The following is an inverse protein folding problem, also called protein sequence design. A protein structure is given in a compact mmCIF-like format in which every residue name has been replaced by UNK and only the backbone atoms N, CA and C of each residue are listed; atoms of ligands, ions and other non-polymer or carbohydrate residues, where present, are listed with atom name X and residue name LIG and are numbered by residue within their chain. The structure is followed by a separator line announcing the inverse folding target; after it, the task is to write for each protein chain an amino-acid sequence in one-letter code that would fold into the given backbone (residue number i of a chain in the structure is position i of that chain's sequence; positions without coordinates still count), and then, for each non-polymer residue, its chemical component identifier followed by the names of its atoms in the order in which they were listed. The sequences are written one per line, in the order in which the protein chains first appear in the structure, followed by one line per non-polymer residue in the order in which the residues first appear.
data_IF_852948231812
#
_entry.id   IF_852948231812
#
_cell.length_a   1.000
_cell.length_b   1.000
_cell.length_c   1.000
_cell.angle_alpha   90.00
_cell.angle_beta   90.00
_cell.angle_gamma   90.00
#
_symmetry.space_group_name_H-M   'P 1'
#
loop_
_entity.id
_entity.type
_entity.pdbx_description
1 polymer ?
#
# COMPACT_ATOMS: atom_id res chain seq x y z
N UNK A 1 -1.40 19.81 0.45
CA UNK A 1 -0.25 18.90 0.23
C UNK A 1 0.68 18.87 0.61
N UNK A 2 1.61 20.30 0.52
CA UNK A 2 3.22 19.88 0.83
C UNK A 2 3.43 19.96 2.33
N UNK A 3 2.75 19.77 3.15
CA UNK A 3 2.72 19.91 4.85
C UNK A 3 2.74 18.31 4.98
N UNK A 4 1.66 18.02 4.47
CA UNK A 4 1.40 16.53 4.32
C UNK A 4 2.89 15.30 3.85
N UNK A 5 3.60 16.07 2.50
CA UNK A 5 4.46 15.40 2.33
C UNK A 5 5.67 15.66 3.36
N UNK A 6 5.87 17.07 3.83
CA UNK A 6 6.71 16.94 4.39
C UNK A 6 6.69 16.18 5.90
N UNK A 7 5.62 16.23 6.23
CA UNK A 7 5.73 15.43 7.54
C UNK A 7 5.45 13.80 7.34
N UNK A 8 5.22 13.45 6.28
CA UNK A 8 5.48 12.01 5.71
C UNK A 8 7.41 11.66 5.99
N UNK A 9 7.88 13.00 5.36
CA UNK A 9 9.30 12.63 5.36
C UNK A 9 10.00 12.28 6.78
N UNK A 10 9.62 13.23 7.31
CA UNK A 10 10.02 13.29 9.23
C UNK A 10 9.62 12.30 9.62
N UNK A 11 8.08 11.94 9.57
CA UNK A 11 7.76 10.39 10.21
C UNK A 11 8.33 9.07 9.97
N UNK A 12 9.02 9.14 8.39
CA UNK A 12 9.74 8.30 7.88
C UNK A 12 11.31 8.46 8.23
N UNK A 13 12.06 9.55 8.76
CA UNK A 13 13.10 9.11 9.50
C UNK A 13 12.62 9.24 11.25
N UNK A 14 12.01 9.12 11.89
CA UNK A 14 11.56 8.43 13.06
C UNK A 14 11.64 10.15 13.69
N UNK A 15 11.14 11.30 13.22
CA UNK A 15 10.66 12.21 14.35
C UNK A 15 9.17 12.93 14.47
N UNK A 16 8.97 13.35 15.34
CA UNK A 16 7.17 13.76 15.59
C UNK A 16 7.24 14.60 14.59
N UNK A 17 5.64 14.79 14.55
CA UNK A 17 5.22 15.89 13.63
C UNK A 17 3.83 16.21 14.55
N UNK A 18 3.41 17.48 14.27
CA UNK A 18 1.66 17.91 15.42
C UNK A 18 0.87 17.91 14.16
N UNK A 19 -0.19 16.77 14.59
CA UNK A 19 -1.69 16.96 13.53
C UNK A 19 -2.74 17.81 14.50
N UNK A 20 -3.20 18.61 13.98
CA UNK A 20 -4.51 19.82 14.42
C UNK A 20 -5.35 19.27 13.77
N UNK A 21 -5.94 19.32 14.88
CA UNK A 21 -7.94 19.29 14.45
C UNK A 21 -8.68 20.30 15.14
N UNK A 22 -9.98 20.28 15.10
CA UNK A 22 -10.54 21.30 15.45
C UNK A 22 -11.14 20.64 16.92
N UNK A 23 -10.79 19.28 17.08
CA UNK A 23 -10.84 18.35 18.49
C UNK A 23 -9.52 18.43 19.90
N UNK A 24 -8.57 19.12 19.36
CA UNK A 24 -7.34 19.48 20.11
C UNK A 24 -5.89 18.93 18.72
N UNK A 25 -4.95 19.31 19.19
CA UNK A 25 -3.47 18.93 18.85
C UNK A 25 -2.95 18.18 19.18
N UNK A 26 -2.42 17.42 18.51
CA UNK A 26 -1.89 15.91 19.06
C UNK A 26 -0.20 15.66 18.51
N UNK A 27 0.42 15.46 19.38
CA UNK A 27 2.10 15.19 18.83
C UNK A 27 1.97 13.52 18.37
N UNK A 28 2.40 13.52 17.60
CA UNK A 28 2.57 12.06 17.00
C UNK A 28 4.12 11.40 16.58
N UNK A 29 4.69 10.71 17.05
CA UNK A 29 5.68 9.88 16.84
C UNK A 29 5.30 8.44 16.32
N UNK A 30 5.99 8.23 15.11
CA UNK A 30 6.10 6.99 14.19
C UNK A 30 6.75 5.75 15.04
N UNK A 31 6.62 4.57 15.29
CA UNK A 31 7.44 3.34 15.67
C UNK A 31 8.58 3.43 15.37
N UNK A 32 8.71 3.20 14.13
CA UNK A 32 10.10 3.49 13.33
C UNK A 32 11.33 4.86 14.02
N UNK A 33 11.97 4.45 14.50
CA UNK A 33 13.20 5.45 15.37
C UNK A 33 12.18 5.76 16.79
N UNK A 34 11.05 5.19 17.00
CA UNK A 34 10.74 5.34 18.68
C UNK A 34 11.65 4.52 19.45
N UNK A 35 12.73 5.30 19.82
CA UNK A 35 13.67 4.57 21.36
C UNK A 35 12.69 5.05 22.78
N UNK A 36 13.22 4.97 23.68
CA UNK A 36 12.64 5.00 25.30
C UNK A 36 12.57 6.30 25.60
N UNK A 37 13.84 6.72 25.30
CA UNK A 37 13.85 8.67 25.55
C UNK A 37 12.85 9.31 24.24
N UNK A 38 12.86 8.73 23.03
CA UNK A 38 11.54 9.67 22.55
C UNK A 38 9.84 8.92 22.92
N UNK A 39 9.92 8.03 23.52
CA UNK A 39 8.72 7.39 24.31
C UNK A 39 8.45 8.75 25.40
N UNK A 40 9.61 8.52 26.25
CA UNK A 40 9.68 9.50 27.37
C UNK A 40 9.44 11.34 27.20
N UNK A 41 9.71 11.57 25.97
CA UNK A 41 9.72 12.93 25.77
C UNK A 41 8.73 13.22 25.17
N UNK A 42 7.58 13.14 24.58
CA UNK A 42 6.36 12.67 23.76
C UNK A 42 5.30 13.49 24.87
N UNK A 43 5.32 12.82 25.87
CA UNK A 43 4.49 12.96 26.92
C UNK A 43 4.94 14.75 27.85
N UNK A 44 6.24 14.47 27.62
CA UNK A 44 6.71 15.69 28.16
C UNK A 44 6.32 17.49 27.58
N UNK A 45 6.26 16.68 26.20
CA UNK A 45 6.29 17.53 25.42
C UNK A 45 4.79 18.37 25.44
N UNK A 46 4.05 16.88 25.19
CA UNK A 46 2.63 17.37 24.97
C UNK A 46 1.75 18.14 26.33
N UNK A 47 2.11 17.56 27.54
CA UNK A 47 1.28 17.92 28.78
C UNK A 47 0.50 16.80 29.10
N UNK A 48 0.27 16.03 28.47
CA UNK A 48 -0.01 14.64 28.74
C UNK A 48 -0.19 13.34 28.91
N UNK A 49 -0.59 12.31 29.30
CA UNK A 49 -0.09 11.22 28.91
C UNK A 49 0.07 10.47 27.23
N UNK A 50 1.21 9.44 26.87
CA UNK A 50 0.91 9.43 25.56
C UNK A 50 0.13 7.92 25.50
N UNK A 51 -0.38 7.70 24.46
CA UNK A 51 -1.00 5.77 23.71
C UNK A 51 -0.66 5.76 22.63
N UNK A 52 -0.33 4.63 22.74
CA UNK A 52 -0.15 3.96 21.53
C UNK A 52 -1.86 3.87 20.61
N UNK A 53 -1.97 4.45 19.40
CA UNK A 53 -3.01 4.16 18.17
C UNK A 53 -2.64 2.98 17.44
N UNK A 54 -3.66 2.49 17.72
CA UNK A 54 -3.32 1.17 16.52
C UNK A 54 -4.82 0.94 16.07
N UNK A 55 -4.78 0.25 14.98
CA UNK A 55 -5.91 0.02 13.74
C UNK A 55 -6.76 -1.05 14.28
N UNK A 56 -8.05 -0.95 14.39
CA UNK A 56 -9.10 -2.30 14.34
C UNK A 56 -8.58 -3.51 13.87
N UNK A 57 -7.78 -3.83 13.09
CA UNK A 57 -7.30 -4.59 12.17
C UNK A 57 -5.94 -5.32 13.27
N UNK A 58 -5.64 -4.25 13.64
CA UNK A 58 -4.27 -4.90 14.71
C UNK A 58 -4.77 -5.52 16.22
N UNK A 59 -5.97 -4.47 16.67
CA UNK A 59 -6.82 -4.50 17.67
C UNK A 59 -7.18 -5.74 17.77
N UNK A 60 -8.02 -6.58 16.22
CA UNK A 60 -8.88 -7.78 16.46
C UNK A 60 -7.80 -8.94 16.38
N UNK A 61 -6.21 -8.50 15.64
CA UNK A 61 -5.33 -9.87 15.73
C UNK A 61 -5.03 -9.73 17.69
N UNK A 62 -5.16 -8.71 18.38
CA UNK A 62 -4.88 -8.78 19.75
C UNK A 62 -5.54 -9.36 20.66
N UNK A 63 -7.08 -10.05 19.84
CA UNK A 63 -7.91 -10.25 20.26
C UNK A 63 -8.85 -9.26 20.64
N UNK A 64 -9.50 -8.27 20.20
CA UNK A 64 -9.94 -6.94 21.30
C UNK A 64 -10.97 -6.89 19.56
N UNK A 65 -12.51 -6.91 19.93
CA UNK A 65 -13.63 -6.62 19.26
C UNK A 65 -13.65 -5.05 18.84
N UNK A 66 -13.19 -3.98 18.09
CA UNK A 66 -13.26 -2.72 18.27
C UNK A 66 -14.14 -2.24 16.72
N UNK A 67 -15.03 -1.93 17.28
CA UNK A 67 -15.95 -1.10 16.18
C UNK A 67 -15.38 0.23 15.83
N UNK A 68 -14.36 1.44 16.29
CA UNK A 68 -14.27 2.13 15.64
C UNK A 68 -12.87 1.96 14.91
N UNK A 69 -12.37 2.83 13.82
CA UNK A 69 -11.64 2.78 13.13
C UNK A 69 -10.00 2.62 13.86
N UNK A 70 -9.48 3.20 14.54
CA UNK A 70 -8.54 3.36 15.73
C UNK A 70 -8.84 3.24 16.91
N UNK A 71 -8.23 2.63 17.35
CA UNK A 71 -8.40 2.44 19.65
C UNK A 71 -6.04 3.01 19.89
N UNK A 72 -7.10 3.55 21.18
CA UNK A 72 -6.20 3.98 21.81
C UNK A 72 -5.17 3.47 23.23
N UNK A 73 -4.67 2.75 23.28
CA UNK A 73 -4.00 2.14 24.53
C UNK A 73 -2.99 2.96 25.13
N UNK A 74 -3.31 3.29 26.52
CA UNK A 74 -2.70 4.28 26.98
C UNK A 74 -0.80 3.60 27.20
N UNK A 75 -0.34 4.16 27.37
CA UNK A 75 1.69 3.73 27.86
C UNK A 75 1.79 4.29 29.40
N UNK A 76 2.10 3.55 30.17
CA UNK A 76 2.03 3.16 31.48
C UNK A 76 3.12 3.52 31.43
N UNK A 77 3.96 4.25 33.12
CA UNK A 77 5.26 3.86 33.53
C UNK A 77 5.57 2.44 33.40
N UNK A 78 6.73 2.44 33.09
CA UNK A 78 7.39 1.08 32.68
C UNK A 78 7.05 0.09 31.41
N UNK A 79 6.30 0.85 30.60
CA UNK A 79 6.16 0.50 29.09
C UNK A 79 7.91 0.81 28.51
N UNK A 80 8.39 0.14 27.63
CA UNK A 80 9.53 0.87 27.28
C UNK A 80 9.43 0.45 25.41
N UNK A 81 9.86 1.46 24.41
CA UNK A 81 9.81 0.87 23.32
C UNK A 81 9.49 0.49 22.51
N UNK A 82 10.38 -1.17 22.77
CA UNK A 82 10.62 -2.14 22.30
C UNK A 82 8.71 -3.23 22.76
N UNK A 83 8.23 -2.92 23.51
CA UNK A 83 6.92 -3.59 24.08
C UNK A 83 6.21 -2.65 23.29
N UNK A 84 6.28 -1.58 23.14
CA UNK A 84 4.96 -0.61 22.29
C UNK A 84 5.34 -1.35 20.71
N UNK A 85 6.31 -1.55 20.50
CA UNK A 85 6.70 -2.08 19.16
C UNK A 85 6.10 -3.40 18.92
N UNK A 86 6.13 -3.95 19.63
CA UNK A 86 5.93 -5.35 20.05
C UNK A 86 4.23 -5.79 20.00
N UNK A 87 3.58 -4.97 20.87
CA UNK A 87 2.26 -4.77 20.57
C UNK A 87 1.02 -4.08 19.44
N UNK A 88 2.60 -3.14 18.55
CA UNK A 88 1.58 -3.46 17.07
C UNK A 88 2.05 -3.96 16.10
N UNK A 89 2.94 -5.11 16.39
CA UNK A 89 3.25 -6.04 15.08
C UNK A 89 3.55 -7.40 15.05
N UNK A 90 3.84 -7.88 16.25
CA UNK A 90 4.45 -9.00 16.97
C UNK A 90 2.70 -9.69 17.19
N UNK A 91 2.39 -11.24 16.37
CA UNK A 91 1.26 -11.68 16.67
C UNK A 91 1.37 -12.68 17.94
N UNK A 92 2.34 -12.50 18.52
CA UNK A 92 2.55 -13.53 20.01
C UNK A 92 2.51 -12.52 21.13
N UNK A 93 1.93 -11.17 21.18
CA UNK A 93 2.33 -10.33 22.08
C UNK A 93 1.04 -10.27 22.40
N UNK A 94 0.03 -10.02 23.21
CA UNK A 94 -0.51 -9.32 24.05
C UNK A 94 -0.91 -7.89 24.72
N UNK A 95 -2.32 -7.33 24.83
CA UNK A 95 -2.13 -6.22 25.75
C UNK A 95 -1.63 -6.43 26.97
N UNK A 96 -1.46 -5.64 27.96
CA UNK A 96 -1.92 -6.06 29.36
C UNK A 96 -3.43 -6.28 29.39
N UNK A 97 -3.84 -7.30 30.63
CA UNK A 97 -5.39 -7.59 30.88
C UNK A 97 -6.44 -6.53 31.01
N UNK A 98 -5.54 -5.50 31.84
CA UNK A 98 -6.58 -4.55 32.49
C UNK A 98 -6.80 -3.12 31.19
N UNK A 99 -6.19 -3.07 30.38
CA UNK A 99 -5.63 -2.35 28.60
C UNK A 99 -7.20 -2.27 28.32
N UNK A 100 -7.48 -1.63 28.13
CA UNK A 100 -9.20 -1.17 27.18
C UNK A 100 -8.89 -0.18 26.27
N UNK A 101 -9.02 -0.46 25.38
CA UNK A 101 -8.53 0.51 23.85
C UNK A 101 -9.62 1.31 24.53
N UNK A 102 -9.55 2.93 24.01
CA UNK A 102 -10.60 4.15 23.65
C UNK A 102 -10.68 4.79 22.29
N UNK A 103 -11.69 5.09 21.52
CA UNK A 103 -11.63 5.72 20.44
C UNK A 103 -11.21 6.42 20.12
N UNK A 104 -9.97 6.30 19.31
CA UNK A 104 -9.15 8.02 19.09
C UNK A 104 -10.14 9.21 18.53
N UNK A 105 -9.35 10.40 18.82
CA UNK A 105 -10.14 11.71 18.50
C UNK A 105 -9.01 11.62 16.79
N UNK A 106 -9.86 12.58 16.42
CA UNK A 106 -9.79 12.87 14.58
C UNK A 106 -8.21 13.10 14.33
N UNK A 107 -7.62 13.37 14.77
CA UNK A 107 -5.90 14.04 14.81
C UNK A 107 -5.37 12.68 15.04
N UNK A 108 -5.50 11.39 15.95
CA UNK A 108 -4.81 10.33 16.15
C UNK A 108 -5.32 9.51 14.92
N UNK A 109 -6.97 9.61 14.89
CA UNK A 109 -6.85 8.66 13.09
C UNK A 109 -6.28 9.31 12.09
N UNK A 110 -6.17 10.88 11.93
CA UNK A 110 -5.42 11.32 10.83
C UNK A 110 -3.95 10.79 10.40
N UNK A 111 -3.92 10.71 11.95
CA UNK A 111 -2.23 10.63 11.96
C UNK A 111 -1.57 8.99 11.51
N UNK A 112 -2.43 8.08 11.65
CA UNK A 112 -2.11 6.75 11.33
C UNK A 112 -2.16 6.15 9.78
N UNK A 113 -3.51 7.40 9.08
CA UNK A 113 -3.24 7.59 7.61
C UNK A 113 -2.30 8.10 7.56
N UNK A 114 -1.26 9.25 7.50
CA UNK A 114 0.14 9.55 7.62
C UNK A 114 1.09 7.96 7.38
N UNK A 115 1.13 7.54 8.29
CA UNK A 115 2.00 6.15 8.48
C UNK A 115 1.56 4.92 7.35
N UNK A 116 0.41 5.22 6.79
CA UNK A 116 0.11 4.06 5.91
C UNK A 116 0.39 4.88 4.55
N UNK A 117 0.43 5.88 4.17
CA UNK A 117 0.99 6.45 3.05
C UNK A 117 2.56 6.97 2.91
N UNK A 118 3.04 6.83 4.21
CA UNK A 118 4.53 6.77 4.66
C UNK A 118 5.29 5.06 3.91
N UNK A 119 4.31 4.37 3.94
CA UNK A 119 4.80 3.00 3.66
C UNK A 119 5.27 2.11 5.46
N UNK A 120 4.59 3.15 7.06
CA UNK A 120 5.32 2.44 7.80
C UNK A 120 4.29 2.23 8.69
N UNK A 121 4.37 1.44 9.58
CA UNK A 121 3.33 0.41 10.62
C UNK A 121 2.41 1.39 10.61
N UNK A 122 1.19 1.18 10.55
CA UNK A 122 -0.41 2.23 10.81
C UNK A 122 -0.10 1.76 12.35
N UNK A 123 0.70 2.17 13.23
CA UNK A 123 0.54 2.38 14.44
C UNK A 123 1.24 3.65 14.75
N UNK A 124 0.76 4.17 15.76
CA UNK A 124 1.90 5.41 16.43
C UNK A 124 1.77 5.48 18.00
N UNK A 125 2.54 6.40 18.64
CA UNK A 125 2.70 6.82 20.18
C UNK A 125 2.18 8.39 19.97
N UNK A 126 1.09 8.78 20.14
CA UNK A 126 0.48 10.01 20.47
C UNK A 126 0.38 10.74 21.38
N UNK A 127 -0.14 12.24 21.94
CA UNK A 127 -0.34 11.99 23.04
C UNK A 127 -0.64 13.72 22.64
N UNK A 128 -2.15 14.04 23.05
CA UNK A 128 -2.81 15.03 22.90
C UNK A 128 -1.90 16.46 24.01
N UNK A 129 -2.00 17.54 23.11
CA UNK A 129 -1.64 18.77 23.46
C UNK A 129 -2.11 19.57 25.02
N UNK A 130 -2.06 19.76 25.73
CA UNK A 130 -2.01 20.18 26.80
C UNK A 130 -2.64 21.70 26.89
N UNK A 131 -3.62 22.20 27.30
CA UNK A 131 -3.44 23.91 27.73
C UNK A 131 -2.22 24.53 28.05
N UNK A 132 -1.41 23.96 29.10
CA UNK A 132 -0.19 24.51 29.24
C UNK A 132 0.85 24.83 28.08
N UNK A 133 0.98 23.47 27.25
CA UNK A 133 1.79 22.95 26.44
C UNK A 133 1.73 23.78 25.35
N UNK A 134 0.19 24.42 25.05
CA UNK A 134 0.04 25.17 23.98
C UNK A 134 1.36 26.31 22.92
N UNK A 135 1.64 27.12 23.86
CA UNK A 135 2.40 28.11 23.83
C UNK A 135 3.90 27.59 23.35
N UNK A 136 4.60 26.74 24.27
CA UNK A 136 5.46 26.35 24.00
C UNK A 136 5.70 25.30 22.57
N UNK A 137 4.93 24.08 22.37
CA UNK A 137 4.62 23.30 21.10
C UNK A 137 4.03 24.38 19.83
N UNK A 138 3.67 25.58 19.90
CA UNK A 138 3.23 26.80 18.76
C UNK A 138 4.91 27.33 18.95
N UNK A 139 5.53 27.35 19.68
CA UNK A 139 6.89 28.29 19.43
C UNK A 139 7.77 27.01 18.78
N UNK A 140 7.95 25.74 19.18
CA UNK A 140 8.90 24.72 18.40
C UNK A 140 7.99 24.51 16.77
N UNK A 141 7.01 25.02 16.20
CA UNK A 141 6.39 24.69 14.92
C UNK A 141 7.01 26.09 14.40
N UNK A 142 7.13 27.32 14.94
CA UNK A 142 7.83 28.81 14.49
C UNK A 142 9.39 28.55 14.17
N UNK A 143 9.46 27.67 15.11
CA UNK A 143 11.01 27.41 14.83
C UNK A 143 11.62 26.36 13.66
N UNK A 144 10.67 25.56 13.57
CA UNK A 144 10.76 24.29 12.49
C UNK A 144 11.27 23.20 13.34
N UNK A 145 11.46 23.16 14.41
CA UNK A 145 11.72 21.81 15.55
C UNK A 145 10.56 20.83 14.96
N UNK A 146 9.64 20.80 15.02
CA UNK A 146 8.54 20.53 14.75
C UNK A 146 7.39 21.23 13.74
N UNK A 147 7.39 19.64 12.43
CA UNK A 147 6.54 20.14 11.53
C UNK A 147 4.76 20.20 12.22
N UNK A 148 3.94 21.04 11.76
CA UNK A 148 2.54 20.92 11.89
C UNK A 148 1.94 20.36 10.54
N UNK A 149 1.02 19.89 10.29
CA UNK A 149 -0.29 19.43 9.51
C UNK A 149 -1.59 19.20 10.32
N UNK A 150 -2.75 20.45 9.36
CA UNK A 150 -4.07 19.80 9.82
C UNK A 150 -4.33 18.31 9.33
N UNK A 151 -5.48 17.72 10.47
CA UNK A 151 -5.60 16.59 9.91
C UNK A 151 -6.55 16.49 8.63
N UNK A 152 -7.35 17.89 8.34
CA UNK A 152 -8.23 17.83 7.11
C UNK A 152 -7.72 18.03 6.20
N UNK A 153 -5.97 18.35 5.95
CA UNK A 153 -5.37 18.50 4.96
C UNK A 153 -5.17 16.93 4.21
N UNK A 154 -4.37 15.93 5.59
CA UNK A 154 -4.26 14.88 5.72
C UNK A 154 -5.02 13.92 4.61
N UNK A 155 -6.45 14.05 5.22
CA UNK A 155 -8.09 13.34 4.95
C UNK A 155 -8.09 13.27 3.15
N UNK A 156 -8.01 14.75 2.79
CA UNK A 156 -8.13 15.30 1.33
C UNK A 156 -6.50 15.52 0.59
N UNK A 157 -5.44 15.10 1.29
CA UNK A 157 -4.45 14.46 0.61
C UNK A 157 -4.93 13.13 0.30
N UNK A 158 -4.83 12.03 0.87
CA UNK A 158 -5.67 10.37 1.00
C UNK A 158 -6.59 10.58 -0.26
N UNK A 159 -7.38 11.49 -0.35
CA UNK A 159 -8.77 11.39 -1.77
C UNK A 159 -8.15 11.90 -2.89
N UNK A 160 -6.91 12.85 -3.05
CA UNK A 160 -6.36 13.00 -4.28
C UNK A 160 -5.33 12.86 -4.62
N UNK A 161 -4.89 11.76 -3.96
CA UNK A 161 -3.31 11.48 -4.45
C UNK A 161 -3.11 11.06 -5.95
N UNK A 162 -4.24 10.32 -6.71
CA UNK A 162 -3.96 9.76 -8.31
C UNK A 162 -4.30 10.81 -9.05
N UNK A 163 -4.41 12.15 -8.56
CA UNK A 163 -4.65 13.33 -9.74
C UNK A 163 -3.29 14.17 -9.72
N UNK A 164 -2.73 14.43 -11.10
CA UNK A 164 -1.44 14.89 -11.55
C UNK A 164 0.09 14.04 -11.75
N UNK A 165 -0.61 12.82 -12.28
CA UNK A 165 1.02 12.35 -13.06
C UNK A 165 1.54 13.08 -13.96
N UNK A 166 3.24 13.31 -13.58
CA UNK A 166 3.77 14.09 -14.83
C UNK A 166 4.73 12.84 -15.40
N UNK A 167 4.42 13.14 -17.20
CA UNK A 167 5.70 12.25 -17.34
C UNK A 167 6.93 13.08 -17.90
N UNK A 168 7.87 12.09 -17.03
CA UNK A 168 9.27 13.04 -16.59
C UNK A 168 9.95 12.41 -17.88
N UNK A 169 10.29 11.27 -18.53
CA UNK A 169 11.33 11.51 -19.15
C UNK A 169 10.92 10.03 -20.06
N UNK A 170 11.56 9.50 -21.06
CA UNK A 170 11.08 8.32 -22.06
C UNK A 170 12.25 7.74 -23.06
N UNK A 171 12.57 6.48 -22.64
CA UNK A 171 14.09 5.58 -23.29
C UNK A 171 13.69 4.78 -24.02
N UNK A 172 14.12 4.61 -25.32
CA UNK A 172 13.88 3.45 -25.79
C UNK A 172 15.21 1.89 -25.61
N UNK A 173 14.42 1.07 -24.85
CA UNK A 173 15.06 0.25 -24.17
C UNK A 173 15.10 -1.13 -24.60
N UNK A 174 15.81 -2.17 -25.89
CA UNK A 174 15.61 -2.85 -26.09
C UNK A 174 14.86 -4.23 -24.86
N UNK A 175 14.24 -4.93 -25.15
CA UNK A 175 13.54 -6.21 -24.17
C UNK A 175 13.96 -7.47 -24.76
N UNK A 176 14.19 -8.45 -24.03
CA UNK A 176 14.52 -10.00 -24.50
C UNK A 176 13.89 -10.96 -25.07
N UNK A 177 12.39 -9.89 -25.17
CA UNK A 177 11.18 -10.63 -25.81
C UNK A 177 10.33 -9.54 -26.65
N UNK A 178 11.31 -8.11 -26.79
CA UNK A 178 9.91 -7.10 -27.21
C UNK A 178 11.51 -6.22 -27.74
N UNK A 179 11.84 -6.06 -28.68
CA UNK A 179 13.07 -5.48 -28.91
C UNK A 179 12.88 -4.19 -29.55
N UNK A 180 11.69 -3.81 -29.54
CA UNK A 180 11.05 -2.38 -29.92
C UNK A 180 9.72 -2.37 -28.43
N UNK A 181 10.87 -1.47 -27.64
CA UNK A 181 9.96 -1.17 -26.20
C UNK A 181 10.60 0.34 -25.96
N UNK A 182 9.95 1.13 -25.34
CA UNK A 182 10.22 2.12 -25.16
C UNK A 182 9.70 2.98 -23.49
N UNK A 183 10.04 2.60 -22.79
CA UNK A 183 9.80 3.01 -21.06
C UNK A 183 9.49 4.49 -21.04
N UNK A 184 8.23 5.17 -20.53
CA UNK A 184 7.84 5.90 -20.33
C UNK A 184 7.62 6.23 -18.61
N UNK A 185 8.77 6.75 -18.36
CA UNK A 185 8.57 7.45 -16.61
C UNK A 185 7.18 8.52 -16.27
N UNK A 186 6.39 7.99 -15.25
CA UNK A 186 5.67 9.01 -14.87
C UNK A 186 6.21 8.83 -13.14
N UNK A 187 5.64 10.66 -12.80
CA UNK A 187 6.05 10.67 -11.36
C UNK A 187 4.77 11.64 -10.59
N UNK A 188 4.42 10.34 -9.53
CA UNK A 188 3.21 11.54 -8.88
C UNK A 188 3.45 12.29 -8.43
N UNK A 189 2.43 13.56 -8.31
CA UNK A 189 2.50 15.28 -7.89
C UNK A 189 3.39 15.09 -6.52
N UNK A 190 3.29 14.35 -5.39
CA UNK A 190 3.92 14.37 -4.04
C UNK A 190 5.23 14.35 -4.74
N UNK A 191 6.12 13.48 -5.78
CA UNK A 191 6.91 13.63 -6.06
C UNK A 191 7.90 11.83 -4.98
N UNK A 192 6.84 11.55 -4.50
CA UNK A 192 6.95 10.01 -3.64
C UNK A 192 7.75 8.23 -4.67
N UNK A 193 6.41 8.96 -5.40
CA UNK A 193 6.42 7.44 -6.45
C UNK A 193 6.65 7.76 -7.79
N UNK A 194 7.70 6.49 -8.25
CA UNK A 194 7.62 6.94 -9.79
C UNK A 194 7.16 5.35 -10.88
N UNK A 195 6.75 5.58 -11.54
CA UNK A 195 5.94 4.52 -12.46
C UNK A 195 6.19 4.48 -13.74
N UNK A 196 6.36 3.24 -14.32
CA UNK A 196 6.82 3.02 -15.68
C UNK A 196 5.63 2.56 -16.88
N UNK A 197 5.70 2.82 -17.81
CA UNK A 197 4.64 2.36 -18.78
C UNK A 197 5.69 1.78 -20.13
N UNK A 198 5.72 0.57 -19.82
CA UNK A 198 7.06 -0.32 -21.18
C UNK A 198 5.63 -0.60 -22.55
N UNK A 199 5.91 0.81 -23.57
CA UNK A 199 4.96 0.61 -24.62
C UNK A 199 5.98 -0.51 -25.80
N UNK A 200 4.94 -1.33 -26.15
CA UNK A 200 5.98 -2.50 -26.95
C UNK A 200 5.26 -2.27 -28.29
N UNK A 201 6.19 -2.65 -29.15
CA UNK A 201 6.23 -2.30 -30.70
C UNK A 201 5.70 -0.76 -31.31
N UNK A 202 5.16 -0.76 -32.39
CA UNK A 202 4.49 0.11 -33.00
C UNK A 202 3.06 0.89 -33.11
N UNK A 203 2.73 1.89 -32.48
CA UNK A 203 1.35 2.33 -32.20
C UNK A 203 0.53 2.19 -33.49
N UNK A 204 0.71 2.75 -34.38
CA UNK A 204 0.46 2.03 -35.58
C UNK A 204 0.24 0.99 -36.26
N UNK A 205 0.71 -0.15 -35.47
CA UNK A 205 0.63 -1.42 -35.97
C UNK A 205 -0.58 -1.82 -34.47
N UNK A 206 -1.05 -1.45 -33.70
CA UNK A 206 -1.84 -1.79 -32.34
C UNK A 206 -3.39 -2.00 -32.84
N UNK A 207 -3.39 -2.81 -32.57
CA UNK A 207 -4.88 -3.47 -32.35
C UNK A 207 -6.00 -2.18 -31.84
N UNK A 208 -7.41 -2.48 -32.58
CA UNK A 208 -8.55 -1.23 -31.83
C UNK A 208 -8.36 -2.02 -30.10
N UNK A 209 -8.76 -2.99 -29.72
CA UNK A 209 -8.54 -3.46 -28.07
C UNK A 209 -7.25 -3.76 -28.12
N UNK A 210 -6.28 -2.51 -27.10
CA UNK A 210 -4.55 -2.67 -27.02
C UNK A 210 -4.38 -3.55 -25.63
N UNK A 211 -3.51 -5.03 -26.12
CA UNK A 211 -3.36 -5.46 -24.64
C UNK A 211 -2.58 -4.78 -23.68
N UNK A 212 -3.03 -5.17 -22.43
CA UNK A 212 -2.34 -3.94 -21.50
C UNK A 212 -2.26 -4.91 -20.37
N UNK A 213 -1.17 -4.57 -19.77
CA UNK A 213 -0.57 -5.48 -18.43
C UNK A 213 -0.50 -4.40 -17.19
N UNK A 214 -1.49 -4.40 -16.24
CA UNK A 214 -1.18 -3.78 -14.87
C UNK A 214 -0.52 -4.38 -14.01
N UNK A 215 0.94 -4.77 -13.72
CA UNK A 215 1.59 -4.92 -13.11
C UNK A 215 2.10 -3.76 -11.65
N UNK A 216 1.91 -4.43 -10.74
CA UNK A 216 2.10 -4.02 -9.42
C UNK A 216 3.54 -4.48 -9.01
N UNK A 217 4.93 -3.56 -8.70
CA UNK A 217 5.90 -4.07 -8.91
C UNK A 217 6.17 -4.92 -7.73
N UNK A 218 7.10 -6.46 -7.68
CA UNK A 218 7.59 -7.12 -6.55
C UNK A 218 9.27 -7.59 -6.78
N UNK A 219 9.88 -6.59 -6.06
CA UNK A 219 10.98 -6.66 -6.57
C UNK A 219 11.94 -7.67 -6.11
N UNK A 220 11.53 -8.97 -5.60
CA UNK A 220 11.59 -10.13 -5.00
C UNK A 220 11.60 -10.91 -6.19
N UNK A 221 10.71 -10.62 -6.69
CA UNK A 221 9.85 -11.60 -7.70
C UNK A 221 10.02 -11.04 -9.64
N UNK A 222 10.89 -10.06 -9.30
CA UNK A 222 10.74 -9.61 -10.81
C UNK A 222 12.05 -9.35 -11.00
N UNK A 223 13.26 -8.99 -10.05
CA UNK A 223 14.52 -9.15 -10.60
C UNK A 223 15.47 -10.41 -9.38
N UNK A 224 14.68 -10.51 -8.41
CA UNK A 224 15.42 -11.57 -7.81
C UNK A 224 15.43 -13.13 -8.44
N UNK A 225 13.83 -13.17 -8.79
CA UNK A 225 13.22 -14.67 -9.41
C UNK A 225 12.61 -15.38 -8.10
N UNK A 226 12.44 -14.67 -7.16
CA UNK A 226 11.82 -15.59 -5.80
C UNK A 226 10.81 -16.60 -6.56
N UNK A 227 10.78 -17.67 -5.61
CA UNK A 227 10.03 -18.95 -5.53
C UNK A 227 8.60 -18.75 -4.76
N UNK A 228 8.97 -17.78 -4.09
CA UNK A 228 7.60 -17.57 -3.51
C UNK A 228 6.26 -17.00 -3.91
N UNK A 229 6.28 -16.29 -4.82
CA UNK A 229 5.49 -15.75 -5.99
C UNK A 229 5.79 -16.31 -6.90
N UNK A 230 4.94 -15.85 -8.16
CA UNK A 230 4.92 -15.87 -9.53
C UNK A 230 4.90 -14.73 -10.31
N UNK A 231 4.92 -13.26 -9.89
CA UNK A 231 5.07 -12.09 -10.37
C UNK A 231 6.01 -11.73 -11.34
N UNK A 232 7.52 -12.15 -11.06
CA UNK A 232 8.34 -12.40 -11.85
C UNK A 232 8.23 -12.91 -13.24
N UNK A 233 7.54 -14.00 -12.97
CA UNK A 233 7.60 -14.91 -14.29
C UNK A 233 6.15 -13.88 -15.42
N UNK A 234 5.04 -14.16 -14.46
CA UNK A 234 4.00 -13.25 -15.11
C UNK A 234 4.80 -11.89 -15.68
N UNK A 235 4.93 -11.39 -15.24
CA UNK A 235 5.53 -9.95 -15.70
C UNK A 235 6.40 -10.06 -17.33
N UNK A 236 7.52 -11.47 -17.55
CA UNK A 236 8.33 -11.82 -18.76
C UNK A 236 7.14 -12.18 -19.73
N UNK A 237 5.86 -13.20 -18.67
CA UNK A 237 5.05 -13.51 -20.05
C UNK A 237 4.24 -12.52 -20.81
N UNK A 238 3.83 -11.63 -20.20
CA UNK A 238 2.81 -10.17 -20.57
C UNK A 238 4.24 -9.40 -21.21
N UNK A 239 5.20 -9.41 -21.03
CA UNK A 239 5.76 -8.30 -22.44
C UNK A 239 6.37 -9.41 -23.47
N UNK A 240 6.50 -10.92 -23.50
CA UNK A 240 6.36 -12.13 -24.44
C UNK A 240 4.72 -11.70 -25.08
N UNK A 241 3.87 -12.16 -24.62
CA UNK A 241 2.56 -11.60 -24.83
C UNK A 241 1.55 -10.42 -25.98
N UNK A 242 2.60 -9.78 -25.08
CA UNK A 242 1.87 -8.17 -25.77
C UNK A 242 2.11 -8.14 -27.16
N UNK A 243 3.96 -8.53 -27.02
CA UNK A 243 5.06 -8.65 -28.68
C UNK A 243 4.24 -9.16 -29.21
N UNK A 244 3.86 -10.52 -29.08
CA UNK A 244 3.36 -11.39 -30.21
C UNK A 244 1.74 -11.24 -30.46
N UNK A 245 0.86 -9.95 -30.04
CA UNK A 245 -0.09 -9.57 -30.40
C UNK A 245 0.14 -8.57 -31.25
N UNK A 246 1.16 -7.75 -31.36
CA UNK A 246 1.66 -7.07 -32.46
C UNK A 246 1.72 -5.13 -31.51
N UNK A 247 1.87 -5.56 -30.35
CA UNK A 247 2.37 -4.35 -29.46
C UNK A 247 1.53 -4.35 -28.47
N UNK A 248 1.52 -3.15 -27.29
CA UNK A 248 0.70 -2.81 -26.73
C UNK A 248 1.46 -1.71 -25.58
N UNK A 249 0.70 -1.98 -24.12
CA UNK A 249 1.27 -1.29 -23.05
C UNK A 249 1.45 -2.71 -21.32
N UNK A 250 2.64 -2.58 -21.10
CA UNK A 250 2.75 -2.93 -19.60
C UNK A 250 3.06 -1.05 -18.46
N UNK A 251 2.10 -1.43 -17.88
CA UNK A 251 2.11 -0.73 -16.66
C UNK A 251 2.42 -1.20 -15.51
N UNK A 252 4.50 -0.63 -15.03
CA UNK A 252 4.50 -1.31 -14.28
C UNK A 252 4.42 -0.59 -12.71
N UNK A 253 3.82 -0.19 -11.85
CA UNK A 253 3.35 0.43 -11.04
C UNK A 253 4.40 0.13 -9.59
N UNK A 254 4.61 1.36 -8.82
CA UNK A 254 5.31 1.58 -7.62
C UNK A 254 4.23 0.87 -6.47
N UNK A 255 4.09 -0.23 -6.64
CA UNK A 255 2.55 -0.62 -5.37
C UNK A 255 3.04 -2.33 -4.84
N UNK A 256 4.87 -2.10 -4.46
CA UNK A 256 4.94 -3.38 -3.28
C UNK A 256 4.73 -3.85 -2.83
N UNK A 257 4.17 -5.06 -2.38
CA UNK A 257 3.78 -5.55 -0.89
C UNK A 257 2.19 -5.62 -1.32
N UNK A 258 0.98 -5.42 -2.30
CA UNK A 258 0.28 -4.61 -1.88
C UNK A 258 -0.26 -3.33 -1.16
N UNK A 259 0.82 -2.63 -2.01
CA UNK A 259 0.78 -1.18 -1.57
C UNK A 259 1.58 -0.57 0.31
N UNK A 260 1.65 -1.79 0.67
CA UNK A 260 2.43 -1.95 2.37
C UNK A 260 3.95 -1.22 2.07
N UNK A 261 4.02 -1.69 0.68
CA UNK A 261 6.08 -1.12 0.75
C UNK A 261 6.92 -2.50 0.94
N UNK A 262 8.32 -2.35 0.55
CA UNK A 262 9.15 -3.48 0.76
C UNK A 262 9.33 -3.53 1.98
N UNK A 263 9.70 -3.06 2.79
CA UNK A 263 9.61 -2.93 4.61
C UNK A 263 8.63 -3.99 5.19
N UNK A 264 7.27 -3.38 4.93
CA UNK A 264 6.01 -3.92 5.55
C UNK A 264 6.21 -5.82 4.74
N UNK A 265 6.64 -5.74 3.67
CA UNK A 265 5.96 -7.11 2.89
C UNK A 265 7.12 -8.25 3.19
N UNK A 266 8.24 -7.73 3.94
CA UNK A 266 9.44 -8.60 4.38
C UNK A 266 9.37 -8.66 6.01
N UNK A 267 8.59 -8.12 6.45
CA UNK A 267 7.75 -7.84 8.12
C UNK A 267 6.60 -9.16 8.08
N UNK A 268 5.67 -9.05 7.11
CA UNK A 268 4.86 -9.82 6.69
C UNK A 268 4.91 -11.38 6.24
N UNK A 269 6.43 -11.55 5.40
CA UNK A 269 6.96 -12.89 4.88
C UNK A 269 7.75 -13.35 6.42
N UNK A 270 8.07 -12.91 7.10
CA UNK A 270 8.49 -13.38 8.71
C UNK A 270 7.17 -13.66 9.22
N UNK A 271 5.80 -13.19 9.77
CA UNK A 271 5.09 -13.39 10.08
C UNK A 271 4.55 -14.78 9.34
N UNK A 272 4.51 -14.84 8.21
CA UNK A 272 3.91 -15.64 7.37
C UNK A 272 4.87 -17.47 7.42
N UNK A 273 5.95 -17.52 7.85
CA UNK A 273 7.04 -18.17 8.06
C UNK A 273 6.52 -18.86 9.37
N UNK A 274 6.54 -18.06 10.25
CA UNK A 274 5.33 -18.12 11.92
C UNK A 274 4.09 -19.18 11.70
N UNK A 275 3.54 -19.15 10.18
CA UNK A 275 2.34 -20.14 10.08
C UNK A 275 1.05 -19.17 9.37
N UNK A 276 0.85 -17.71 9.50
CA UNK A 276 0.32 -16.93 9.00
C UNK A 276 0.26 -16.79 7.85
N UNK A 277 -1.23 -16.69 6.93
CA UNK A 277 -1.30 -16.45 5.65
C UNK A 277 -0.86 -15.22 5.59
N UNK A 278 -1.48 -14.31 4.11
CA UNK A 278 -0.92 -13.14 3.50
C UNK A 278 -1.56 -12.18 4.77
N UNK A 279 -3.39 -12.40 4.40
CA UNK A 279 -4.06 -11.52 5.06
C UNK A 279 -4.21 -10.91 6.66
N UNK A 280 -3.84 -12.41 7.31
CA UNK A 280 -3.34 -12.35 8.65
C UNK A 280 -2.40 -11.32 8.85
N UNK A 281 -1.45 -11.66 8.72
CA UNK A 281 -0.12 -11.51 8.29
C UNK A 281 0.16 -9.61 8.67
N UNK A 282 -0.85 -9.13 7.19
CA UNK A 282 -0.82 -7.67 7.02
C UNK A 282 -1.63 -7.21 7.94
N UNK A 283 -2.65 -8.22 8.42
CA UNK A 283 -3.40 -7.59 9.43
C UNK A 283 -3.08 -7.35 11.10
N UNK A 284 -1.91 -8.18 10.97
CA UNK A 284 -0.85 -8.13 12.54
C UNK A 284 -0.16 -6.89 12.52
N UNK A 285 0.53 -6.48 11.15
CA UNK A 285 0.97 -4.99 11.11
C UNK A 285 0.35 -3.82 11.03
N UNK A 286 -1.39 -4.29 10.99
CA UNK A 286 -2.48 -3.65 10.92
C UNK A 286 -3.00 -2.93 10.04
N UNK A 287 -2.84 -3.31 8.29
CA UNK A 287 -2.87 -2.97 7.48
C UNK A 287 -4.47 -3.60 7.13
N UNK A 288 -5.23 -3.08 5.70
CA UNK A 288 -5.93 -3.98 5.22
C UNK A 288 -5.83 -4.93 4.37
N UNK A 289 -6.68 -5.35 3.83
CA UNK A 289 -6.61 -6.64 2.91
C UNK A 289 -5.74 -6.08 1.37
N UNK A 290 -6.12 -4.79 1.22
CA UNK A 290 -5.42 -4.49 -0.10
C UNK A 290 -5.50 -2.79 0.06
N UNK A 291 -4.08 -2.09 -0.13
CA UNK A 291 -3.84 -1.10 0.17
C UNK A 291 -3.48 -0.06 -1.41
N UNK A 292 -3.39 -0.94 -2.54
CA UNK A 292 -3.63 -0.44 -3.88
C UNK A 292 -4.63 0.12 -3.84
N UNK A 293 -4.83 1.08 -4.97
CA UNK A 293 -5.22 2.00 -5.61
C UNK A 293 -4.60 2.33 -7.12
N UNK A 294 -6.17 2.08 -8.04
CA UNK A 294 -5.76 1.71 -9.52
C UNK A 294 -5.88 3.20 -10.35
N UNK A 295 -6.22 4.27 -10.04
CA UNK A 295 -6.34 5.21 -10.46
C UNK A 295 -5.08 5.86 -11.34
N UNK A 296 -3.90 5.27 -10.57
CA UNK A 296 -2.53 5.97 -11.42
C UNK A 296 -2.78 5.20 -12.98
N UNK A 297 -2.98 3.64 -13.00
CA UNK A 297 -2.82 3.62 -14.01
C UNK A 297 -4.16 3.86 -14.79
N UNK A 298 -4.90 4.31 -14.64
CA UNK A 298 -6.29 5.46 -15.03
C UNK A 298 -5.34 6.35 -15.65
N UNK A 299 -4.80 7.19 -15.10
CA UNK A 299 -4.45 8.35 -15.60
C UNK A 299 -2.98 8.22 -16.61
N UNK A 300 -2.18 7.29 -16.47
CA UNK A 300 -1.21 6.84 -17.23
C UNK A 300 -2.05 6.20 -18.21
N UNK A 301 -3.05 5.12 -18.45
CA UNK A 301 -3.47 4.99 -20.28
C UNK A 301 -4.15 6.22 -20.42
N UNK A 302 -4.99 7.50 -19.67
CA UNK A 302 -5.48 8.57 -20.56
C UNK A 302 -4.38 9.36 -21.61
N UNK A 303 -2.81 9.46 -20.52
CA UNK A 303 -2.41 10.20 -21.01
C UNK A 303 -1.52 9.26 -22.12
N UNK A 304 -1.88 8.24 -22.17
CA UNK A 304 -0.67 6.84 -23.24
C UNK A 304 -2.06 7.25 -24.49
N UNK A 305 -3.03 7.99 -24.33
CA UNK A 305 -4.26 7.87 -24.98
C UNK A 305 -5.38 6.81 -25.46
N UNK A 306 -5.21 5.68 -24.41
CA UNK A 306 -5.99 4.38 -24.80
C UNK A 306 -7.02 4.40 -23.45
N UNK A 307 -8.24 4.44 -24.28
CA UNK A 307 -9.47 3.67 -23.66
C UNK A 307 -10.12 2.71 -24.01
N UNK A 308 -9.63 1.64 -24.42
CA UNK A 308 -10.04 0.56 -25.26
C UNK A 308 -9.19 -0.32 -24.87
N UNK A 309 -9.61 -1.40 -23.86
CA UNK A 309 -7.89 -2.45 -23.79
C UNK A 309 -8.51 -3.68 -24.04
N UNK A 310 -7.73 -5.16 -23.92
CA UNK A 310 -7.53 -6.75 -23.74
C UNK A 310 -6.49 -6.52 -22.24
N UNK A 311 -7.47 -6.73 -21.66
CA UNK A 311 -6.52 -7.05 -19.98
C UNK A 311 -6.25 -8.05 -19.49
N UNK A 312 -4.66 -7.93 -19.64
CA UNK A 312 -3.98 -9.38 -19.20
C UNK A 312 -3.93 -9.56 -17.31
N UNK A 313 -4.94 -9.84 -16.85
CA UNK A 313 -5.13 -9.97 -15.04
C UNK A 313 -5.94 -11.44 -14.86
N UNK A 314 -5.37 -11.56 -13.81
CA UNK A 314 -6.28 -12.88 -12.70
C UNK A 314 -7.13 -11.77 -11.46
N UNK A 315 -7.06 -10.57 -11.30
CA UNK A 315 -7.63 -9.84 -10.33
C UNK A 315 -8.96 -9.03 -10.91
N UNK A 316 -9.94 -9.74 -10.19
CA UNK A 316 -11.62 -8.99 -10.89
C UNK A 316 -11.28 -7.86 -10.43
N UNK A 317 -10.81 -7.56 -9.37
CA UNK A 317 -11.24 -6.13 -8.82
C UNK A 317 -10.16 -4.92 -9.70
N UNK A 318 -8.94 -5.41 -10.80
CA UNK A 318 -8.34 -4.18 -11.77
C UNK A 318 -9.54 -4.62 -12.89
N UNK A 319 -10.39 -5.77 -13.39
CA UNK A 319 -11.05 -4.79 -14.15
C UNK A 319 -12.19 -3.93 -13.42
N UNK A 320 -12.66 -4.26 -12.50
CA UNK A 320 -14.08 -3.40 -11.91
C UNK A 320 -13.09 -1.93 -11.84
N UNK A 321 -12.22 -2.00 -11.98
CA UNK A 321 -11.35 -0.53 -11.42
C UNK A 321 -10.95 0.24 -12.77
N UNK A 322 -10.75 -0.55 -13.57
CA UNK A 322 -10.39 0.01 -15.10
C UNK A 322 -11.93 0.43 -16.20
N UNK A 323 -13.10 -0.54 -15.78
CA UNK A 323 -14.47 -0.10 -15.83
C UNK A 323 -14.90 1.34 -15.69
N UNK A 324 -14.54 1.24 -13.88
CA UNK A 324 -15.22 2.69 -13.33
C UNK A 324 -14.55 3.48 -13.44
N UNK A 325 -13.29 3.31 -14.02
CA UNK A 325 -12.35 4.71 -14.65
C UNK A 325 -12.66 5.10 -16.21
N UNK A 326 -13.55 4.78 -16.56
CA UNK A 326 -14.08 5.06 -17.85
C UNK A 326 -12.88 4.53 -19.04
N UNK A 327 -12.37 3.23 -18.52
CA UNK A 327 -11.51 2.49 -20.09
C UNK A 327 -12.56 1.33 -20.00
N UNK A 328 -12.68 1.03 -21.64
CA UNK A 328 -13.38 -0.25 -21.68
C UNK A 328 -12.85 -1.27 -21.90
N UNK A 329 -12.76 -2.27 -20.77
CA UNK A 329 -12.22 -3.43 -20.85
C UNK A 329 -13.03 -4.37 -21.93
N UNK A 330 -12.37 -4.68 -23.02
CA UNK A 330 -13.48 -5.66 -23.70
C UNK A 330 -13.34 -6.97 -23.59
N UNK A 331 -12.00 -7.53 -23.42
CA UNK A 331 -11.74 -9.02 -23.02
C UNK A 331 -10.72 -8.78 -22.33
N UNK A 332 -10.52 -9.99 -21.30
CA UNK A 332 -9.76 -10.38 -20.67
C UNK A 332 -9.04 -11.74 -20.83
N UNK A 333 -7.58 -11.80 -20.32
CA UNK A 333 -6.63 -12.82 -20.87
C UNK A 333 -5.90 -13.24 -19.23
N UNK A 334 -5.72 -14.68 -19.18
CA UNK A 334 -5.36 -14.85 -17.99
C UNK A 334 -3.75 -14.81 -17.80
N UNK A 335 -3.24 -14.04 -16.90
CA UNK A 335 -1.43 -14.69 -16.89
C UNK A 335 -1.03 -15.47 -15.54
N UNK A 336 -0.14 -16.28 -16.19
CA UNK A 336 0.24 -17.67 -15.03
C UNK A 336 1.53 -17.51 -15.06
N UNK A 337 2.40 -17.70 -13.63
CA UNK A 337 3.63 -18.32 -13.31
C UNK A 337 2.91 -19.76 -13.09
N UNK A 338 3.97 -20.54 -13.26
CA UNK A 338 4.63 -22.07 -12.63
C UNK A 338 4.12 -21.97 -11.52
N UNK A 339 2.78 -22.96 -11.35
CA UNK A 339 2.99 -23.63 -9.89
C UNK A 339 4.26 -24.41 -9.32
N UNK A 340 4.52 -24.00 -7.89
CA UNK A 340 5.85 -24.39 -7.24
C UNK A 340 4.91 -25.06 -6.20
N UNK A 341 6.17 -25.85 -5.39
CA UNK A 341 5.98 -25.86 -4.23
C UNK A 341 5.92 -24.97 -3.11
N UNK A 342 6.59 -24.17 -3.67
CA UNK A 342 6.93 -22.96 -2.39
C UNK A 342 5.83 -21.61 -2.93
N UNK A 343 4.85 -21.52 -3.81
CA UNK A 343 4.40 -20.37 -4.42
C UNK A 343 2.92 -20.61 -3.89
N UNK A 344 2.56 -22.17 -3.84
CA UNK A 344 1.25 -23.01 -3.70
C UNK A 344 0.11 -22.32 -2.84
N UNK A 345 0.83 -21.99 -1.69
CA UNK A 345 0.24 -21.40 -0.55
C UNK A 345 -0.64 -20.16 -0.77
N UNK A 346 0.66 -19.24 -1.01
CA UNK A 346 0.62 -17.52 -1.59
C UNK A 346 -0.35 -17.85 -2.80
N UNK A 347 -0.41 -18.89 -3.57
CA UNK A 347 -1.87 -18.64 -5.04
C UNK A 347 -3.05 -19.09 -4.41
N UNK A 348 -3.43 -20.33 -3.46
CA UNK A 348 -4.28 -20.66 -2.65
C UNK A 348 -4.93 -19.42 -1.61
N UNK A 349 -3.98 -18.92 -1.08
CA UNK A 349 -4.68 -17.46 -0.48
C UNK A 349 -4.91 -16.38 -1.48
N UNK A 350 -4.41 -16.40 -2.77
CA UNK A 350 -4.62 -15.30 -3.32
C UNK A 350 -6.01 -15.31 -4.03
N UNK A 351 -6.14 -16.84 -4.34
CA UNK A 351 -7.58 -17.47 -4.72
C UNK A 351 -8.88 -17.38 -4.33
N UNK A 352 -8.93 -18.01 -2.81
CA UNK A 352 -9.79 -18.35 -1.81
C UNK A 352 -9.87 -16.76 -0.90
N UNK A 353 -8.74 -16.21 -0.51
CA UNK A 353 -9.02 -14.98 -0.10
C UNK A 353 -9.64 -13.82 -0.20
N UNK A 354 -8.33 -13.39 -1.20
CA UNK A 354 -9.09 -11.98 -2.33
C UNK A 354 -9.47 -12.38 -3.62
N UNK A 355 -10.48 -13.18 -3.89
CA UNK A 355 -10.79 -13.99 -4.86
C UNK A 355 -10.50 -13.40 -6.68
N UNK A 356 -9.22 -13.84 -6.25
CA UNK A 356 -8.50 -13.86 -7.94
C UNK A 356 -8.78 -15.52 -8.59
N UNK A 357 -9.06 -15.20 -9.82
CA UNK A 357 -9.14 -16.50 -11.06
C UNK A 357 -7.87 -16.66 -10.93
N UNK A 358 -7.61 -18.26 -10.39
CA UNK A 358 -6.32 -19.02 -10.33
C UNK A 358 -6.94 -20.29 -10.80
N UNK A 359 -8.17 -21.28 -10.65
CA UNK A 359 -8.41 -22.20 -10.99
C UNK A 359 -7.87 -22.84 -12.12
N UNK A 360 -7.30 -22.56 -13.14
CA UNK A 360 -6.54 -22.93 -14.06
C UNK A 360 -5.15 -23.44 -14.01
N UNK A 361 -4.84 -22.67 -12.90
CA UNK A 361 -3.10 -22.89 -12.50
C UNK A 361 -3.26 -24.12 -11.02
N UNK A 362 -4.25 -24.06 -10.59
CA UNK A 362 -4.39 -24.48 -8.62
C UNK A 362 -4.84 -26.18 -8.89
N UNK A 363 -5.65 -26.35 -10.19
CA UNK A 363 -6.07 -27.89 -10.44
C UNK A 363 -5.64 -28.08 -11.36
N UNK A 364 -4.50 -28.85 -11.40
CA UNK A 364 -3.26 -29.29 -11.95
C UNK A 364 -3.68 -31.19 -11.71
N UNK A 365 -5.03 -30.81 -12.70
CA UNK A 365 -5.76 -32.92 -12.40
C UNK A 365 -6.45 -32.78 -13.58
N UNK A 366 -7.79 -32.09 -14.19
CA UNK A 366 -8.58 -32.14 -15.19
C UNK A 366 -8.38 -31.11 -16.24
N UNK A 367 -8.75 -31.30 -17.99
CA UNK A 367 -8.64 -30.59 -18.31
C UNK A 367 -9.55 -29.79 -17.83
N UNK A 368 -10.28 -28.52 -17.31
CA UNK A 368 -10.95 -27.68 -17.25
C UNK A 368 -11.11 -26.34 -18.29
N UNK A 369 -12.17 -26.81 -19.38
CA UNK A 369 -12.01 -25.27 -20.56
C UNK A 369 -12.08 -24.20 -20.23
N UNK A 370 -11.43 -23.54 -20.35
CA UNK A 370 -11.10 -21.85 -20.90
C UNK A 370 -12.61 -21.25 -20.03
N UNK A 371 -12.63 -20.66 -18.93
CA UNK A 371 -14.20 -20.31 -18.43
C UNK A 371 -14.39 -19.08 -19.64
N UNK A 372 -15.52 -18.93 -20.58
CA UNK A 372 -15.68 -17.39 -20.96
C UNK A 372 -15.63 -16.68 -20.56
N UNK A 373 -15.00 -15.36 -20.88
CA UNK A 373 -15.15 -14.11 -19.97
C UNK A 373 -16.78 -13.61 -20.29
N UNK A 374 -17.12 -13.63 -19.13
CA UNK A 374 -18.70 -12.86 -18.61
C UNK A 374 -18.15 -11.32 -18.11
N UNK A 375 -18.75 -10.18 -19.06
CA UNK A 375 -18.91 -9.05 -18.47
C UNK A 375 -19.07 -9.55 -17.17
N UNK A 376 -18.69 -8.49 -16.15
CA UNK A 376 -19.30 -8.16 -15.02
C UNK A 376 -20.68 -7.49 -15.18
N UNK A 377 -22.10 -8.08 -14.81
CA UNK A 377 -23.18 -7.42 -14.81
C UNK A 377 -22.96 -6.32 -13.65
N UNK A 378 -22.86 -5.07 -14.24
CA UNK A 378 -23.30 -3.68 -12.98
C UNK A 378 -24.60 -3.93 -12.32
N UNK A 379 -23.64 -4.02 -11.26
CA UNK A 379 -24.65 -3.58 -10.25
C UNK A 379 -25.40 -2.27 -9.78
#
# INVERSE_FOLDING_TARGET
MRQVERAIFDLRRGLPVLVRAASGDVVVHPLEGCDDDALAALPALAGNPAALALTRHRLARLGIDFGPRVGLVPVIPGDDAHAIAAWASDETQRLPVDCQPVAANPASGAALDLMRIGLLIPAAVVAEVSHAQRAQVKALVAEGTILAVAAEQIDAYSESRSRFLKRTSDADIPLSHAERAKFVMFREADGMREHIAIVIGNRGEWNDAVPVRLHSACLTGDLFGSLRCDCGEQLRESVRTIDERGGGVLLYLAQEGRGIGLANKLRAYTLQDGGLDTVDADQVLGFGEDERTYEVALEMLEQLEIARIELLTNNPEKIAAMDQGGIEVVNRRGVYGKLTKQNRRYLNAKAKRAGHWLEEVLDDGEEGSATPFRRPVAR
#
